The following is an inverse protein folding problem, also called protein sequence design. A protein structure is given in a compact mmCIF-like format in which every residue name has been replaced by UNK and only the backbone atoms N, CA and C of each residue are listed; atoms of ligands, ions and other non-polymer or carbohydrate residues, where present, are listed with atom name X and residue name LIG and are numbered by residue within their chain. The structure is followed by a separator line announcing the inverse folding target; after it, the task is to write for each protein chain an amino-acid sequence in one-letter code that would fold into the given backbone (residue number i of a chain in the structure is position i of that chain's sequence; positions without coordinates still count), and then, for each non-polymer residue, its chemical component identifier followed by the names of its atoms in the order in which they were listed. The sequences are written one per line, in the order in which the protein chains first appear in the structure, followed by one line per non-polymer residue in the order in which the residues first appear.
data_IF_520633209990
#
_entry.id   IF_520633209990
#
_cell.length_a   1.000
_cell.length_b   1.000
_cell.length_c   1.000
_cell.angle_alpha   90.00
_cell.angle_beta   90.00
_cell.angle_gamma   90.00
#
_symmetry.space_group_name_H-M   'P 1'
#
loop_
_entity.id
_entity.type
_entity.pdbx_description
1 polymer ?
#
# COMPACT_ATOMS: atom_id res chain seq x y z
N UNK A 1 15.47 -22.92 -7.85
CA UNK A 1 13.88 -23.38 -7.83
C UNK A 1 13.69 -21.94 -8.29
N UNK A 2 13.08 -21.34 -9.37
CA UNK A 2 12.57 -20.79 -9.89
C UNK A 2 10.80 -20.63 -9.50
N UNK A 3 10.61 -19.00 -8.73
CA UNK A 3 9.72 -18.71 -8.12
C UNK A 3 8.35 -18.70 -8.88
N UNK A 4 7.57 -19.54 -8.91
CA UNK A 4 6.01 -19.76 -9.94
C UNK A 4 5.09 -18.82 -9.10
N UNK A 5 4.78 -17.85 -9.93
CA UNK A 5 3.66 -17.00 -9.70
C UNK A 5 2.21 -17.29 -9.90
N UNK A 6 1.28 -16.69 -9.68
CA UNK A 6 0.28 -16.99 -10.08
C UNK A 6 0.06 -16.13 -11.86
N UNK A 7 -0.51 -16.93 -12.62
CA UNK A 7 -0.83 -16.82 -14.00
C UNK A 7 -1.80 -15.37 -14.09
N UNK A 8 -2.51 -15.31 -13.21
CA UNK A 8 -3.11 -13.76 -13.22
C UNK A 8 -2.13 -12.30 -12.76
N UNK A 9 -1.24 -12.89 -11.94
CA UNK A 9 -0.70 -11.99 -11.75
C UNK A 9 0.66 -11.56 -13.07
N UNK A 10 1.25 -12.72 -13.67
CA UNK A 10 1.90 -12.72 -14.35
C UNK A 10 1.85 -11.88 -15.68
N UNK A 11 0.22 -12.15 -16.67
CA UNK A 11 -0.43 -11.28 -17.58
C UNK A 11 -0.31 -10.15 -16.93
N UNK A 12 -0.79 -9.75 -15.75
CA UNK A 12 -1.17 -8.27 -14.96
C UNK A 12 0.34 -7.70 -15.03
N UNK A 13 1.53 -8.09 -14.56
CA UNK A 13 2.80 -7.81 -15.04
C UNK A 13 3.12 -7.76 -16.30
N UNK A 14 2.99 -8.48 -17.04
CA UNK A 14 3.05 -8.23 -18.43
C UNK A 14 2.47 -7.30 -19.20
N UNK A 15 2.12 -6.55 -18.56
CA UNK A 15 1.31 -5.18 -19.12
C UNK A 15 -0.30 -5.95 -19.97
N UNK A 16 -0.51 -7.10 -20.11
CA UNK A 16 -1.26 -7.45 -20.90
C UNK A 16 -2.90 -7.00 -20.58
N UNK A 17 -3.26 -7.36 -19.24
CA UNK A 17 -4.85 -7.14 -18.77
C UNK A 17 -4.79 -6.86 -17.25
N UNK A 18 -5.54 -6.32 -16.61
CA UNK A 18 -5.78 -6.64 -14.78
C UNK A 18 -5.87 -7.85 -14.16
N UNK A 19 -5.23 -8.19 -13.31
CA UNK A 19 -5.55 -9.46 -12.41
C UNK A 19 -7.30 -10.03 -12.69
N UNK A 20 -8.41 -9.37 -12.37
CA UNK A 20 -9.58 -9.27 -12.73
C UNK A 20 -9.83 -9.97 -14.22
N UNK A 21 -9.18 -9.27 -14.95
CA UNK A 21 -9.45 -9.29 -16.10
C UNK A 21 -8.92 -10.67 -16.72
N UNK A 22 -7.70 -11.05 -16.27
CA UNK A 22 -7.20 -12.14 -16.36
C UNK A 22 -8.01 -13.62 -16.04
N UNK A 23 -7.92 -13.29 -14.87
CA UNK A 23 -9.07 -14.55 -14.40
C UNK A 23 -10.75 -14.71 -15.54
N UNK A 24 -10.61 -13.34 -15.76
CA UNK A 24 -12.00 -13.76 -17.11
C UNK A 24 -11.54 -14.31 -18.20
N UNK A 25 -10.14 -14.04 -18.87
CA UNK A 25 -9.46 -14.42 -19.77
C UNK A 25 -9.12 -15.56 -19.63
N UNK A 26 -8.83 -16.37 -19.03
CA UNK A 26 -8.85 -17.66 -18.30
C UNK A 26 -9.94 -18.17 -18.61
N UNK A 27 -11.05 -18.52 -17.73
CA UNK A 27 -12.50 -18.65 -17.90
C UNK A 27 -13.03 -18.86 -19.23
N UNK A 28 -12.64 -17.67 -20.48
CA UNK A 28 -12.87 -17.84 -21.12
C UNK A 28 -12.31 -18.90 -22.32
N UNK A 29 -11.05 -19.24 -21.67
CA UNK A 29 -10.42 -20.33 -22.57
C UNK A 29 -9.01 -19.77 -23.64
N UNK A 30 -8.65 -17.97 -23.43
CA UNK A 30 -8.81 -17.30 -23.63
C UNK A 30 -6.64 -17.46 -24.06
N UNK A 31 -6.20 -18.18 -22.63
CA UNK A 31 -5.09 -18.28 -22.13
C UNK A 31 -4.48 -19.74 -22.27
N UNK A 32 -3.02 -19.90 -22.21
CA UNK A 32 -2.81 -21.12 -22.76
C UNK A 32 -1.15 -21.02 -21.98
N UNK A 33 -0.80 -21.79 -21.50
CA UNK A 33 0.42 -22.31 -20.95
C UNK A 33 0.84 -23.66 -21.80
N UNK A 34 2.42 -23.54 -22.24
CA UNK A 34 3.03 -24.64 -22.83
C UNK A 34 1.83 -24.99 -23.99
N UNK A 35 0.93 -24.83 -24.70
CA UNK A 35 0.06 -25.19 -25.68
C UNK A 35 -1.60 -25.83 -25.18
N UNK A 36 -1.46 -25.76 -23.33
CA UNK A 36 -2.56 -26.44 -22.70
C UNK A 36 -3.61 -24.82 -22.35
N UNK A 37 -4.94 -24.89 -22.57
CA UNK A 37 -5.54 -24.32 -21.28
C UNK A 37 -5.43 -23.86 -20.06
N UNK A 38 -5.04 -22.56 -19.46
CA UNK A 38 -4.77 -22.50 -18.31
C UNK A 38 -5.72 -22.40 -17.29
N UNK A 39 -5.78 -22.58 -15.94
CA UNK A 39 -6.75 -23.22 -15.21
C UNK A 39 -6.78 -22.06 -13.89
N UNK A 40 -7.74 -22.19 -13.64
CA UNK A 40 -7.71 -20.67 -12.30
C UNK A 40 -6.95 -20.71 -10.94
N UNK A 41 -5.99 -19.50 -10.94
CA UNK A 41 -4.98 -20.04 -9.67
C UNK A 41 -3.92 -21.18 -10.37
N UNK A 42 -3.44 -21.75 -11.40
CA UNK A 42 -2.19 -22.02 -11.88
C UNK A 42 -1.32 -20.95 -11.51
N UNK A 43 -0.28 -21.36 -11.52
CA UNK A 43 0.91 -20.82 -11.40
C UNK A 43 2.22 -20.89 -12.34
N UNK A 44 2.63 -19.91 -12.44
CA UNK A 44 3.59 -20.04 -14.01
C UNK A 44 5.02 -19.93 -13.61
N UNK A 45 6.33 -20.18 -14.20
CA UNK A 45 7.87 -20.22 -13.92
C UNK A 45 7.95 -18.96 -15.16
N UNK A 46 9.10 -18.37 -14.97
CA UNK A 46 9.69 -17.24 -16.56
C UNK A 46 9.97 -18.59 -17.66
N UNK A 47 10.03 -20.30 -17.21
CA UNK A 47 10.51 -20.94 -18.60
C UNK A 47 8.93 -21.53 -19.41
N UNK A 48 7.75 -21.19 -18.73
CA UNK A 48 6.38 -21.36 -19.33
C UNK A 48 6.13 -20.55 -20.56
N UNK A 49 6.11 -21.10 -21.55
CA UNK A 49 4.96 -20.79 -22.58
C UNK A 49 3.87 -19.92 -22.30
N UNK A 50 3.54 -18.54 -21.90
CA UNK A 50 2.37 -17.83 -21.71
C UNK A 50 2.16 -17.78 -23.14
N UNK A 51 0.94 -17.84 -23.19
CA UNK A 51 0.43 -16.98 -24.52
C UNK A 51 -1.94 -16.14 -24.29
N UNK A 52 -1.78 -15.16 -24.88
CA UNK A 52 -3.22 -14.60 -24.75
C UNK A 52 -3.75 -14.19 -25.87
N UNK A 53 -4.62 -14.99 -26.34
CA UNK A 53 -5.24 -15.36 -27.78
C UNK A 53 -4.57 -15.75 -28.69
N UNK A 54 -3.42 -16.76 -28.36
CA UNK A 54 -2.60 -17.39 -29.49
C UNK A 54 -1.23 -16.02 -29.35
N UNK A 55 -1.35 -15.49 -28.89
CA UNK A 55 0.52 -14.41 -28.96
C UNK A 55 1.06 -14.35 -27.53
N UNK A 56 1.78 -14.85 -28.30
CA UNK A 56 3.20 -15.36 -27.02
C UNK A 56 3.43 -13.37 -25.64
N UNK A 57 2.96 -14.28 -24.76
CA UNK A 57 3.58 -13.11 -23.41
C UNK A 57 4.50 -12.86 -23.26
N UNK A 58 5.25 -11.87 -23.08
CA UNK A 58 6.79 -11.24 -22.92
C UNK A 58 6.24 -10.85 -21.19
N UNK A 59 7.56 -10.82 -20.40
CA UNK A 59 7.17 -10.04 -19.44
C UNK A 59 7.91 -8.80 -19.88
N UNK A 60 7.60 -7.50 -19.69
CA UNK A 60 8.04 -6.43 -19.37
C UNK A 60 9.23 -6.27 -18.20
N UNK A 61 10.70 -6.49 -18.60
CA UNK A 61 11.76 -6.14 -17.78
C UNK A 61 11.73 -4.89 -17.60
N UNK A 62 11.65 -3.78 -17.77
CA UNK A 62 11.87 -2.67 -17.35
C UNK A 62 10.42 -2.33 -16.40
N UNK A 63 11.09 -2.16 -15.02
CA UNK A 63 10.03 -1.82 -13.43
C UNK A 63 10.34 -0.29 -14.06
N UNK A 64 9.09 0.78 -13.53
CA UNK A 64 8.59 2.14 -13.73
C UNK A 64 8.27 2.34 -12.72
N UNK A 65 8.69 3.10 -11.92
CA UNK A 65 8.21 4.66 -11.13
C UNK A 65 8.01 5.80 -11.46
N UNK A 66 6.66 5.98 -11.64
CA UNK A 66 6.37 7.46 -12.17
C UNK A 66 5.89 8.54 -11.21
N UNK A 67 6.20 9.24 -10.59
CA UNK A 67 6.14 10.93 -10.08
C UNK A 67 4.90 11.53 -10.64
N UNK A 68 3.54 11.65 -10.29
CA UNK A 68 2.73 12.09 -11.77
C UNK A 68 1.85 13.55 -9.93
N UNK A 69 1.95 15.08 -10.95
CA UNK A 69 1.37 15.70 -10.14
C UNK A 69 0.25 15.87 -10.66
N UNK A 70 -0.85 15.32 -10.17
CA UNK A 70 -2.29 14.95 -10.81
C UNK A 70 -3.24 16.26 -10.56
N UNK A 71 -3.66 16.78 -11.49
CA UNK A 71 -4.92 17.91 -11.17
C UNK A 71 -5.88 17.69 -10.51
N UNK A 72 -6.69 18.44 -10.12
CA UNK A 72 -8.34 18.38 -10.12
C UNK A 72 -9.03 17.63 -11.80
N UNK A 73 -10.11 16.97 -11.08
CA UNK A 73 -10.97 16.75 -12.15
C UNK A 73 -10.30 15.14 -12.93
N UNK A 74 -9.36 14.35 -12.44
CA UNK A 74 -8.95 13.38 -12.90
C UNK A 74 -9.14 12.19 -12.15
N UNK A 75 -9.53 11.22 -12.51
CA UNK A 75 -10.11 10.33 -11.71
C UNK A 75 -8.78 9.07 -11.45
N UNK A 76 -8.86 8.55 -10.07
CA UNK A 76 -7.72 7.63 -9.63
C UNK A 76 -7.99 6.10 -10.25
N UNK A 77 -8.43 5.70 -11.61
CA UNK A 77 -8.84 4.77 -11.81
C UNK A 77 -8.35 4.11 -12.79
N UNK A 78 -8.50 2.65 -13.51
CA UNK A 78 -7.76 2.77 -14.49
C UNK A 78 -9.05 1.67 -15.70
N UNK A 79 -10.43 1.87 -15.35
CA UNK A 79 -11.75 1.57 -15.77
C UNK A 79 -12.04 2.97 -16.35
N UNK A 80 -12.55 3.43 -17.25
CA UNK A 80 -12.73 4.76 -17.34
C UNK A 80 -14.93 4.38 -16.99
N UNK A 81 -15.09 5.20 -16.08
CA UNK A 81 -16.71 5.04 -15.78
C UNK A 81 -17.61 6.65 -16.26
N UNK A 82 -18.49 6.29 -16.92
CA UNK A 82 -18.93 7.46 -17.45
C UNK A 82 -17.96 8.35 -18.51
N UNK A 83 -18.04 9.90 -18.70
CA UNK A 83 -17.22 10.40 -19.43
C UNK A 83 -16.20 11.01 -18.81
N UNK A 84 -15.71 10.20 -18.02
CA UNK A 84 -14.13 10.65 -16.89
C UNK A 84 -13.20 10.19 -17.45
N UNK A 85 -12.57 11.79 -17.41
CA UNK A 85 -10.95 11.08 -17.54
C UNK A 85 -9.88 10.36 -16.69
N UNK A 86 -9.64 9.13 -16.93
CA UNK A 86 -8.81 8.33 -15.82
C UNK A 86 -7.72 9.18 -15.97
N UNK A 87 -6.47 8.60 -14.92
CA UNK A 87 -5.57 8.80 -14.74
C UNK A 87 -4.65 8.25 -16.11
N UNK A 88 -4.81 6.93 -16.27
CA UNK A 88 -4.26 6.60 -17.50
C UNK A 88 -4.23 6.83 -18.31
N UNK A 89 -5.69 6.71 -18.90
CA UNK A 89 -6.20 7.88 -20.46
C UNK A 89 -5.34 9.30 -20.55
N UNK A 90 -5.23 9.78 -19.02
CA UNK A 90 -4.49 10.99 -19.64
C UNK A 90 -3.17 11.06 -19.46
N UNK A 91 -2.18 10.11 -18.71
CA UNK A 91 -0.84 10.27 -18.94
C UNK A 91 -0.33 9.57 -20.35
N UNK A 92 -0.88 8.76 -21.18
CA UNK A 92 -1.07 7.88 -22.16
C UNK A 92 0.21 7.67 -21.95
N UNK A 93 0.78 6.75 -20.70
CA UNK A 93 2.11 6.35 -21.12
C UNK A 93 2.20 5.19 -21.63
N UNK A 94 3.56 5.06 -22.50
CA UNK A 94 3.41 3.58 -23.03
C UNK A 94 3.68 1.97 -22.44
N UNK A 95 3.96 2.31 -21.31
CA UNK A 95 3.71 0.92 -20.22
C UNK A 95 2.31 0.94 -19.59
N UNK A 96 1.74 -0.24 -19.44
CA UNK A 96 0.65 -0.05 -18.60
C UNK A 96 0.98 0.27 -17.27
N UNK A 97 0.73 1.19 -16.54
CA UNK A 97 1.13 1.55 -15.17
C UNK A 97 -0.25 1.85 -14.43
N UNK A 98 -0.26 1.52 -13.37
CA UNK A 98 -1.62 1.70 -11.93
C UNK A 98 -1.44 2.16 -10.98
N UNK A 99 -1.90 2.97 -10.34
CA UNK A 99 -1.91 4.33 -9.32
C UNK A 99 -1.40 3.48 -8.06
N UNK A 100 -0.33 4.02 -7.15
CA UNK A 100 0.29 3.84 -5.81
C UNK A 100 -1.09 4.01 -4.88
N UNK A 101 -2.13 3.83 -4.43
CA UNK A 101 -3.09 3.92 -3.92
C UNK A 101 -4.25 5.18 -4.70
N UNK A 102 -4.54 6.26 -4.35
CA UNK A 102 -5.53 7.18 -4.79
C UNK A 102 -5.55 8.38 -4.22
N UNK A 103 -5.80 9.26 -4.90
CA UNK A 103 -6.35 10.41 -4.74
C UNK A 103 -7.63 10.85 -4.92
N UNK A 104 -8.60 11.51 -4.35
CA UNK A 104 -10.04 11.68 -5.25
C UNK A 104 -9.83 12.67 -6.20
N UNK A 105 -11.56 12.59 -6.93
CA UNK A 105 -11.17 13.71 -8.15
C UNK A 105 -10.44 15.14 -8.07
N UNK A 106 -11.50 15.53 -6.71
CA UNK A 106 -11.03 16.68 -6.53
C UNK A 106 -9.82 16.93 -5.78
N UNK A 107 -9.22 16.22 -5.34
CA UNK A 107 -7.37 16.33 -4.87
C UNK A 107 -6.51 16.53 -6.01
N UNK A 108 -5.75 17.18 -5.11
CA UNK A 108 -4.24 17.15 -6.62
C UNK A 108 -3.26 16.60 -5.88
N UNK A 109 -2.12 16.64 -6.77
CA UNK A 109 -0.42 16.99 -6.22
C UNK A 109 -0.15 15.38 -6.34
N UNK A 110 1.20 14.91 -5.52
CA UNK A 110 1.85 13.91 -5.75
C UNK A 110 0.99 12.68 -5.78
N UNK A 111 0.72 11.74 -7.07
CA UNK A 111 0.65 10.32 -7.36
C UNK A 111 1.39 9.93 -8.01
N UNK A 112 1.49 8.30 -7.53
CA UNK A 112 2.35 7.72 -8.15
C UNK A 112 1.74 6.46 -8.73
N UNK A 113 2.77 6.40 -9.76
CA UNK A 113 1.92 4.99 -10.76
C UNK A 113 3.22 3.96 -10.95
N UNK A 114 2.98 2.71 -11.38
CA UNK A 114 4.07 1.87 -11.45
C UNK A 114 3.37 0.53 -12.23
N UNK A 115 4.18 -0.44 -13.15
CA UNK A 115 4.08 -1.66 -13.32
C UNK A 115 4.55 -2.90 -12.06
N UNK A 116 4.74 -2.41 -10.96
CA UNK A 116 4.97 -3.13 -10.36
C UNK A 116 4.38 -3.57 -8.85
N UNK A 117 3.24 -4.58 -9.08
CA UNK A 117 2.26 -4.94 -7.97
C UNK A 117 2.66 -5.34 -6.81
N UNK A 118 3.73 -5.64 -6.53
CA UNK A 118 4.70 -6.32 -4.86
C UNK A 118 4.66 -4.77 -4.53
N UNK A 119 5.12 -3.55 -4.87
CA UNK A 119 6.01 -1.81 -4.83
C UNK A 119 4.64 -1.66 -4.33
N UNK A 120 3.05 -1.15 -4.79
CA UNK A 120 1.95 -0.90 -4.46
C UNK A 120 1.93 -1.60 -3.02
N UNK A 121 1.95 -2.62 -2.83
CA UNK A 121 1.69 -3.39 -1.33
C UNK A 121 2.49 -2.71 -0.65
N UNK A 122 4.09 -2.94 -0.71
CA UNK A 122 5.16 -2.35 0.01
C UNK A 122 4.44 -0.61 0.65
N UNK A 123 4.55 0.24 -0.51
CA UNK A 123 4.06 1.62 0.11
C UNK A 123 2.67 1.53 1.11
N UNK A 124 1.95 0.46 0.01
CA UNK A 124 0.40 1.19 0.55
C UNK A 124 -0.08 0.58 2.56
N UNK A 125 1.10 -0.57 2.85
CA UNK A 125 0.87 -1.25 3.55
C UNK A 125 0.75 -0.33 4.89
N UNK A 126 -0.66 -0.04 5.89
CA UNK A 126 -1.15 0.68 6.96
C UNK A 126 -0.44 0.44 7.76
N UNK A 127 0.67 -0.92 8.11
CA UNK A 127 1.36 -1.53 9.51
C UNK A 127 2.91 -0.68 9.19
N UNK A 128 2.91 0.15 8.22
CA UNK A 128 4.59 0.35 8.08
C UNK A 128 4.59 1.82 8.01
N UNK A 129 3.83 2.42 8.98
CA UNK A 129 3.48 3.71 8.81
C UNK A 129 4.04 4.98 8.02
N UNK A 130 3.82 4.53 6.88
CA UNK A 130 4.68 5.31 5.44
C UNK A 130 3.81 6.74 5.71
N UNK A 131 4.58 8.05 5.94
CA UNK A 131 4.44 9.79 5.87
C UNK A 131 3.87 9.83 4.36
N UNK A 132 2.95 10.47 4.70
CA UNK A 132 2.26 11.43 3.26
C UNK A 132 1.99 12.67 3.90
N UNK A 133 2.46 13.67 2.98
CA UNK A 133 2.04 15.30 3.07
C UNK A 133 1.25 15.87 2.53
N UNK A 134 0.23 16.51 3.10
CA UNK A 134 -0.28 17.33 2.16
C UNK A 134 -0.43 18.56 2.84
N UNK A 135 -1.10 19.81 1.95
CA UNK A 135 -1.30 21.14 1.77
C UNK A 135 -2.66 20.80 1.45
N UNK A 136 -3.33 21.76 2.72
CA UNK A 136 -4.99 22.15 2.57
C UNK A 136 -5.45 23.33 3.02
N UNK A 137 -6.38 23.95 2.50
CA UNK A 137 -6.95 25.01 2.61
C UNK A 137 -8.19 24.94 2.91
N UNK A 138 -8.92 25.86 3.53
CA UNK A 138 -10.20 25.48 4.58
C UNK A 138 -10.60 26.59 4.53
N UNK A 139 -12.34 26.53 4.57
CA UNK A 139 -13.55 28.10 4.56
C UNK A 139 -13.37 28.57 5.26
N UNK A 140 -12.70 28.72 6.41
CA UNK A 140 -12.42 29.65 7.94
C UNK A 140 -10.58 29.93 8.37
N UNK A 141 -10.68 30.49 9.10
CA UNK A 141 -9.35 30.91 9.86
C UNK A 141 -9.06 29.71 10.67
N UNK A 142 -7.79 28.57 10.44
CA UNK A 142 -7.43 27.76 11.92
C UNK A 142 -6.10 28.52 12.70
N UNK A 143 -6.90 27.81 14.04
CA UNK A 143 -6.17 28.41 15.31
C UNK A 143 -5.65 27.24 15.82
N UNK A 144 -5.28 27.95 16.97
CA UNK A 144 -4.46 26.49 17.54
C UNK A 144 -5.13 25.49 18.13
N UNK A 145 -6.41 25.82 18.15
CA UNK A 145 -7.25 24.39 19.03
C UNK A 145 -7.40 23.85 17.78
N UNK A 146 -7.83 23.91 16.87
CA UNK A 146 -7.85 23.06 15.83
C UNK A 146 -6.52 22.91 15.35
N UNK A 147 -5.56 23.01 15.31
CA UNK A 147 -4.08 22.18 15.02
C UNK A 147 -3.95 21.02 16.23
N UNK A 148 -4.29 21.63 17.54
CA UNK A 148 -4.35 21.11 18.72
C UNK A 148 -5.27 19.49 18.47
N UNK A 149 -6.04 19.81 18.19
CA UNK A 149 -7.33 18.54 18.12
C UNK A 149 -7.39 17.66 17.10
N UNK A 150 -6.49 18.69 15.85
CA UNK A 150 -6.40 17.92 14.71
C UNK A 150 -5.21 16.92 14.99
N UNK A 151 -4.19 17.01 15.67
CA UNK A 151 -2.86 16.74 15.65
C UNK A 151 -3.13 15.12 16.76
N UNK A 152 -4.01 14.69 17.76
CA UNK A 152 -4.33 14.38 18.81
C UNK A 152 -5.16 12.95 18.07
N UNK A 153 -5.63 13.25 17.11
CA UNK A 153 -6.72 12.17 16.05
C UNK A 153 -8.11 12.79 16.30
N UNK A 154 -8.78 12.37 15.11
CA UNK A 154 -10.15 12.93 15.43
C UNK A 154 -11.27 11.84 14.75
N UNK A 155 -12.51 11.50 15.31
CA UNK A 155 -13.22 10.24 15.37
C UNK A 155 -13.85 10.68 13.48
N UNK A 156 -13.32 9.60 12.68
CA UNK A 156 -13.56 9.27 11.63
C UNK A 156 -14.17 7.79 11.10
N UNK A 157 -15.28 7.88 10.48
CA UNK A 157 -15.96 6.05 10.26
C UNK A 157 -16.19 5.97 11.65
N UNK A 158 -15.97 4.66 11.75
CA UNK A 158 -15.90 3.80 12.90
C UNK A 158 -14.47 3.36 13.83
N UNK A 159 -13.97 4.50 13.53
CA UNK A 159 -12.43 4.78 14.61
C UNK A 159 -11.60 6.05 14.94
N UNK A 160 -10.96 6.38 15.30
CA UNK A 160 -10.05 7.37 15.91
C UNK A 160 -9.39 7.55 15.26
N UNK A 161 -8.67 8.39 14.30
CA UNK A 161 -7.47 8.82 12.83
C UNK A 161 -6.45 8.68 14.26
N UNK A 162 -5.07 8.12 14.04
CA UNK A 162 -3.44 8.30 14.68
C UNK A 162 -3.46 9.90 14.62
N UNK A 163 -2.50 9.81 16.15
CA UNK A 163 -1.74 11.12 16.20
C UNK A 163 -1.26 11.33 14.65
N UNK A 164 -0.83 13.16 14.07
CA UNK A 164 -0.30 13.53 13.35
C UNK A 164 0.23 14.20 13.71
N UNK A 165 1.33 15.04 12.79
CA UNK A 165 1.60 16.25 12.51
C UNK A 165 0.59 17.12 11.59
N UNK A 166 0.60 18.63 12.58
CA UNK A 166 0.00 19.79 11.75
C UNK A 166 0.48 20.71 12.18
N UNK A 167 0.80 21.59 10.64
CA UNK A 167 1.14 23.09 10.97
C UNK A 167 0.74 23.94 10.09
N UNK A 168 -0.17 24.98 11.28
CA UNK A 168 -0.57 26.23 10.26
C UNK A 168 0.37 26.81 9.30
N UNK A 169 -0.12 27.10 8.24
CA UNK A 169 0.88 27.39 7.38
C UNK A 169 0.57 29.10 6.32
N UNK A 170 -0.77 29.55 6.63
CA UNK A 170 -1.39 30.39 7.13
C UNK A 170 -2.88 30.60 7.35
N UNK A 171 -3.43 32.19 7.18
CA UNK A 171 -4.89 32.43 7.97
C UNK A 171 -5.87 31.03 7.62
N UNK A 172 -5.94 30.88 6.04
CA UNK A 172 -7.20 29.41 5.96
C UNK A 172 -6.02 28.02 5.70
N UNK A 173 -4.73 27.96 6.21
CA UNK A 173 -4.32 26.65 5.53
C UNK A 173 -3.48 26.12 6.73
N UNK A 174 -2.92 24.78 6.21
CA UNK A 174 -2.14 24.03 7.20
C UNK A 174 -1.61 22.87 6.32
N UNK A 175 -0.62 22.14 6.61
CA UNK A 175 0.14 21.13 6.21
C UNK A 175 -0.17 20.08 7.63
N UNK A 176 -0.30 18.55 6.81
CA UNK A 176 -0.77 18.01 7.28
C UNK A 176 0.28 16.28 7.64
N UNK A 177 1.09 15.85 8.22
CA UNK A 177 1.42 14.49 7.35
C UNK A 177 0.64 13.51 8.60
N UNK A 178 0.37 12.45 7.52
CA UNK A 178 -0.32 11.26 7.91
C UNK A 178 0.60 9.47 7.62
N UNK A 179 0.82 8.87 8.52
CA UNK A 179 0.33 7.70 8.33
C UNK A 179 0.08 6.61 8.03
N UNK A 180 -1.18 6.84 7.71
CA UNK A 180 -2.88 6.10 7.36
C UNK A 180 -3.37 7.14 6.26
N UNK A 181 -4.25 5.56 5.65
CA UNK A 181 -5.03 6.62 4.52
C UNK A 181 -6.65 6.26 4.90
N UNK A 182 -7.65 6.57 5.60
CA UNK A 182 -8.78 6.20 4.97
C UNK A 182 -9.75 6.88 4.44
N UNK A 183 -10.51 6.62 4.14
CA UNK A 183 -11.09 7.00 2.86
C UNK A 183 -11.78 8.25 2.90
N UNK A 184 -11.31 9.12 2.72
CA UNK A 184 -11.69 10.89 2.27
C UNK A 184 -11.00 11.41 3.93
N UNK A 185 -10.12 11.09 4.59
CA UNK A 185 -9.46 11.29 5.99
C UNK A 185 -9.44 12.72 6.08
N UNK A 186 -8.57 13.41 5.19
CA UNK A 186 -8.38 14.68 6.10
C UNK A 186 -9.68 15.28 5.75
N UNK A 187 -10.57 15.09 4.71
CA UNK A 187 -11.58 16.17 4.04
C UNK A 187 -12.87 15.81 5.28
N UNK A 188 -12.98 14.65 5.91
CA UNK A 188 -13.86 13.91 7.34
C UNK A 188 -12.99 14.54 8.56
N UNK A 189 -11.84 14.44 8.82
CA UNK A 189 -11.31 15.06 10.00
C UNK A 189 -11.48 16.76 9.85
N UNK A 190 -11.99 17.42 8.64
CA UNK A 190 -11.82 18.89 8.76
C UNK A 190 -13.23 19.22 9.07
N UNK A 191 -14.05 17.80 8.50
CA UNK A 191 -16.10 18.38 8.91
C UNK A 191 -16.43 18.09 9.96
N UNK A 192 -15.12 17.36 11.16
CA UNK A 192 -15.61 16.62 12.22
C UNK A 192 -15.13 17.77 13.28
N UNK A 193 -14.21 18.47 12.75
CA UNK A 193 -14.46 19.90 13.45
C UNK A 193 -14.71 20.94 13.15
N UNK A 194 -15.78 21.10 11.79
CA UNK A 194 -16.60 21.99 11.50
C UNK A 194 -15.93 23.31 10.51
N UNK A 195 -14.73 22.71 9.89
CA UNK A 195 -14.13 23.38 8.70
C UNK A 195 -14.56 22.61 7.30
N UNK A 196 -14.45 23.43 6.10
CA UNK A 196 -14.39 22.28 4.96
C UNK A 196 -13.59 22.66 4.13
N UNK A 197 -12.75 21.75 3.54
CA UNK A 197 -11.78 21.54 2.69
C UNK A 197 -12.01 22.19 1.50
N UNK A 198 -11.51 23.30 0.85
CA UNK A 198 -11.70 24.33 -0.33
C UNK A 198 -10.62 22.92 -1.25
N UNK A 199 -9.07 23.25 -0.60
CA UNK A 199 -7.75 22.64 -1.26
C UNK A 199 -7.62 21.72 -1.09
N UNK A 200 -6.57 20.30 -1.61
CA UNK A 200 -6.26 19.99 -1.20
C UNK A 200 -5.36 18.93 -1.85
N UNK A 201 -3.69 19.49 -1.49
CA UNK A 201 -2.94 19.05 -2.48
C UNK A 201 -1.43 17.59 -1.55
N UNK A 202 -1.25 16.76 -2.45
CA UNK A 202 -0.47 15.89 -1.60
C UNK A 202 0.72 16.29 -2.35
N UNK A 203 1.46 16.82 -1.51
CA UNK A 203 3.14 17.46 -1.80
C UNK A 203 4.11 16.00 -1.37
N UNK A 204 4.18 14.80 -0.82
CA UNK A 204 5.24 13.87 -0.60
C UNK A 204 4.07 12.99 -0.02
N UNK A 205 5.50 11.49 -0.93
CA UNK A 205 5.05 10.24 -0.10
C UNK A 205 6.24 9.73 0.07
N UNK A 206 6.59 9.39 1.41
CA UNK A 206 7.87 9.06 1.61
C UNK A 206 8.77 10.06 1.35
N UNK A 207 10.11 9.43 0.75
CA UNK A 207 11.31 10.29 0.02
C UNK A 207 10.69 11.26 -0.55
N UNK A 208 9.15 10.80 -1.44
CA UNK A 208 9.31 11.30 -2.71
C UNK A 208 8.82 12.60 -2.99
N UNK A 209 8.90 13.45 -3.98
CA UNK A 209 7.98 15.14 -3.43
C UNK A 209 7.86 15.41 -5.29
N UNK A 210 7.39 16.29 -5.11
CA UNK A 210 6.64 17.32 -5.90
C UNK A 210 7.47 18.67 -6.83
N UNK A 211 8.92 18.21 -6.21
CA UNK A 211 9.95 19.31 -6.39
C UNK A 211 10.27 18.82 -8.39
N UNK A 212 10.37 20.14 -8.83
CA UNK A 212 10.25 19.61 -10.24
C UNK A 212 9.22 19.59 -11.59
N UNK A 213 8.57 19.37 -10.54
CA UNK A 213 7.01 18.35 -11.33
C UNK A 213 5.66 19.60 -11.70
N UNK A 214 5.33 20.24 -13.02
CA UNK A 214 4.19 21.37 -12.88
C UNK A 214 2.93 20.18 -13.10
N UNK A 215 1.85 20.80 -12.86
CA UNK A 215 0.65 20.12 -12.78
C UNK A 215 0.75 19.74 -13.94
N UNK A 216 -0.13 18.46 -13.86
CA UNK A 216 -0.29 17.60 -14.94
C UNK A 216 0.96 17.09 -15.58
N UNK A 217 1.81 17.30 -15.15
CA UNK A 217 3.16 16.65 -15.86
C UNK A 217 3.61 15.68 -14.80
N UNK A 218 4.42 14.42 -15.34
CA UNK A 218 5.22 13.60 -14.60
C UNK A 218 6.38 13.22 -15.00
N UNK A 219 7.30 12.63 -13.88
CA UNK A 219 8.72 12.74 -14.31
C UNK A 219 9.14 10.86 -13.96
N UNK A 220 9.71 10.12 -14.63
CA UNK A 220 10.33 9.04 -14.03
C UNK A 220 11.30 9.08 -12.29
N UNK A 221 10.77 8.27 -11.52
CA UNK A 221 11.75 8.54 -10.14
C UNK A 221 13.50 8.41 -10.59
N UNK A 222 14.22 9.25 -9.98
CA UNK A 222 15.83 8.70 -9.87
C UNK A 222 16.41 7.73 -9.29
N UNK A 223 17.46 7.51 -9.59
CA UNK A 223 18.32 6.19 -9.39
C UNK A 223 18.37 6.65 -7.51
N UNK A 224 19.24 7.93 -7.34
CA UNK A 224 19.03 8.35 -6.00
C UNK A 224 17.80 8.21 -4.70
N UNK A 225 16.69 8.76 -5.84
CA UNK A 225 15.16 8.13 -4.88
C UNK A 225 14.58 7.23 -4.81
N UNK A 226 15.52 6.37 -5.54
CA UNK A 226 14.39 4.61 -5.37
C UNK A 226 15.40 3.99 -4.96
N UNK A 227 16.83 3.86 -4.70
CA UNK A 227 17.48 3.75 -3.33
C UNK A 227 16.88 4.30 -1.58
N UNK A 228 16.63 5.15 -1.75
CA UNK A 228 16.60 5.79 -0.80
C UNK A 228 15.07 5.11 -0.21
N UNK A 229 13.95 5.05 -1.37
CA UNK A 229 12.72 4.64 -1.33
C UNK A 229 12.62 2.97 -0.79
N UNK A 230 13.87 2.26 -1.56
CA UNK A 230 14.29 1.01 -0.97
C UNK A 230 14.95 0.56 0.23
N UNK A 231 15.36 1.45 0.65
CA UNK A 231 15.80 1.61 2.06
C UNK A 231 14.49 2.27 3.25
N UNK A 232 13.78 3.13 2.93
CA UNK A 232 12.85 3.07 3.98
C UNK A 232 11.96 1.64 3.55
N UNK A 233 11.86 1.78 2.54
CA UNK A 233 10.73 0.14 2.76
C UNK A 233 11.25 -0.68 3.14
N UNK A 234 12.58 -1.49 2.98
CA UNK A 234 13.23 -2.72 4.08
C UNK A 234 13.45 -2.36 5.35
N UNK A 235 13.99 -0.70 6.12
CA UNK A 235 13.76 -0.32 7.60
C UNK A 235 12.35 -0.22 7.69
N UNK A 236 11.21 -0.19 7.32
CA UNK A 236 9.92 -0.02 7.70
C UNK A 236 9.23 -1.63 7.86
N UNK A 237 9.77 -2.78 7.05
CA UNK A 237 9.31 -3.82 6.71
C UNK A 237 9.95 -4.32 8.47
N UNK A 238 11.30 -4.24 8.75
CA UNK A 238 11.85 -4.88 9.92
C UNK A 238 11.60 -4.49 11.46
N UNK A 239 10.90 -3.19 11.34
CA UNK A 239 10.38 -2.47 12.38
C UNK A 239 9.21 -2.98 12.61
N UNK A 240 8.35 -3.47 10.99
CA UNK A 240 7.17 -4.04 11.48
C UNK A 240 6.79 -5.64 12.20
N UNK A 241 8.08 -6.14 11.58
CA UNK A 241 8.64 -7.64 11.82
C UNK A 241 8.66 -7.67 13.56
N UNK A 242 9.56 -6.59 13.84
CA UNK A 242 9.75 -6.36 15.53
C UNK A 242 8.62 -6.21 16.14
N UNK A 243 7.56 -5.26 15.79
CA UNK A 243 6.07 -4.99 16.08
C UNK A 243 5.16 -6.36 16.64
N UNK A 244 5.03 -7.41 15.09
CA UNK A 244 4.72 -8.48 15.04
C UNK A 244 5.11 -9.62 16.31
N UNK A 245 6.61 -9.47 15.97
CA UNK A 245 7.25 -10.84 17.00
C UNK A 245 6.69 -10.17 18.33
N UNK A 246 6.83 -8.99 19.06
CA UNK A 246 6.39 -8.40 20.30
C UNK A 246 4.76 -8.80 20.75
N UNK A 247 4.26 -8.70 19.61
CA UNK A 247 2.73 -8.77 20.18
C UNK A 247 2.76 -10.16 20.05
N UNK A 248 3.08 -10.98 19.11
CA UNK A 248 2.85 -12.81 19.25
C UNK A 248 3.27 -13.34 20.06
N UNK A 249 4.62 -13.17 21.04
CA UNK A 249 5.21 -13.44 22.01
C UNK A 249 4.07 -12.83 23.16
N UNK A 250 3.80 -12.03 23.61
CA UNK A 250 2.73 -11.33 24.70
C UNK A 250 1.27 -12.26 24.72
N UNK A 251 0.69 -12.40 23.38
CA UNK A 251 -0.15 -13.15 23.04
C UNK A 251 0.03 -14.14 23.57
N UNK A 252 1.22 -15.22 22.99
CA UNK A 252 1.76 -16.55 23.57
C UNK A 252 1.55 -16.83 24.95
N UNK A 253 2.43 -16.07 25.47
CA UNK A 253 2.65 -16.13 26.95
C UNK A 253 1.22 -15.16 28.08
N UNK A 254 0.56 -14.72 27.53
CA UNK A 254 -0.90 -14.73 28.15
C UNK A 254 -1.68 -15.84 28.01
N UNK A 255 -1.80 -16.32 26.78
CA UNK A 255 -2.25 -17.66 26.75
C UNK A 255 -2.10 -18.85 27.71
N UNK A 256 -0.47 -19.15 27.40
CA UNK A 256 0.06 -20.51 27.90
C UNK A 256 0.54 -20.25 29.36
N UNK A 257 0.54 -19.32 29.42
CA UNK A 257 0.83 -18.57 31.26
C UNK A 257 0.03 -18.32 32.09
N UNK A 258 -1.60 -17.63 31.67
CA UNK A 258 -1.69 -16.79 32.20
C UNK A 258 -3.41 -17.20 32.49
N UNK A 259 -3.75 -18.45 31.48
CA UNK A 259 -4.90 -18.77 30.91
C UNK A 259 -5.59 -17.67 30.01
N UNK A 260 -5.11 -16.45 29.34
CA UNK A 260 -6.05 -15.26 28.97
C UNK A 260 -5.91 -15.19 27.74
N UNK A 261 -6.89 -14.75 26.99
CA UNK A 261 -6.81 -14.70 25.48
C UNK A 261 -6.78 -13.02 25.27
N UNK A 262 -5.95 -12.64 24.83
CA UNK A 262 -5.87 -10.95 24.91
C UNK A 262 -5.90 -10.50 23.31
N UNK A 263 -5.83 -11.55 22.28
CA UNK A 263 -6.17 -11.47 21.04
C UNK A 263 -7.06 -12.81 20.22
N UNK A 264 -7.77 -12.61 19.25
CA UNK A 264 -8.13 -13.81 19.02
C UNK A 264 -7.83 -14.96 18.30
N UNK A 265 -8.22 -16.22 18.18
CA UNK A 265 -7.23 -17.07 17.11
C UNK A 265 -6.90 -16.65 15.73
N UNK A 266 -7.48 -15.84 15.34
CA UNK A 266 -7.87 -14.85 13.85
C UNK A 266 -7.33 -14.13 13.85
N UNK A 267 -6.96 -13.21 14.40
CA UNK A 267 -5.80 -12.23 14.29
C UNK A 267 -4.89 -12.49 15.01
N UNK A 268 -4.45 -14.09 15.90
CA UNK A 268 -3.10 -14.34 16.14
C UNK A 268 -2.56 -14.85 14.64
N UNK A 269 -3.39 -15.57 13.77
CA UNK A 269 -2.91 -16.37 12.63
C UNK A 269 -2.28 -15.16 11.58
N UNK A 270 -3.29 -14.29 11.16
CA UNK A 270 -3.04 -13.09 10.81
C UNK A 270 -1.79 -11.90 11.17
N UNK A 271 -1.40 -12.00 11.89
CA UNK A 271 -0.23 -11.56 12.43
C UNK A 271 0.83 -12.34 11.93
N UNK A 272 1.14 -13.86 12.45
CA UNK A 272 1.79 -15.09 12.09
C UNK A 272 1.79 -15.11 10.80
N UNK A 273 1.02 -15.20 9.92
CA UNK A 273 1.35 -15.00 8.06
C UNK A 273 1.90 -13.76 7.63
N UNK A 274 1.33 -12.65 8.38
CA UNK A 274 2.16 -11.10 8.14
C UNK A 274 3.16 -10.88 8.48
N UNK A 275 4.02 -12.04 9.58
CA UNK A 275 5.27 -11.86 9.58
C UNK A 275 6.08 -12.69 8.78
N UNK A 276 5.85 -13.55 8.26
CA UNK A 276 6.18 -15.20 7.66
C UNK A 276 6.12 -14.19 6.09
N UNK A 277 5.30 -13.51 5.75
CA UNK A 277 5.66 -12.65 4.45
C UNK A 277 6.06 -11.63 4.48
N UNK A 278 6.55 -10.91 5.26
CA UNK A 278 7.84 -10.13 5.51
C UNK A 278 8.87 -10.54 5.90
N UNK A 279 9.12 -11.65 6.58
CA UNK A 279 10.20 -12.46 6.55
C UNK A 279 10.75 -13.30 4.94
N UNK A 280 9.73 -13.68 4.51
CA UNK A 280 9.94 -14.03 3.14
C UNK A 280 10.81 -12.91 1.92
N UNK A 281 9.83 -11.49 2.38
CA UNK A 281 9.90 -10.16 1.51
C UNK A 281 11.91 -9.82 1.47
N UNK A 282 11.92 -9.82 3.43
CA UNK A 282 13.03 -9.20 3.69
C UNK A 282 14.20 -9.96 2.96
N UNK A 283 14.36 -11.39 3.23
CA UNK A 283 15.34 -12.35 3.62
C UNK A 283 15.72 -12.72 4.68
N UNK A 284 15.31 -11.84 5.72
CA UNK A 284 15.74 -11.37 7.33
C UNK A 284 14.35 -12.22 8.49
N UNK A 285 14.91 -13.09 8.96
CA UNK A 285 14.27 -13.66 10.38
C UNK A 285 14.85 -13.36 11.44
N UNK A 286 14.49 -12.56 12.07
CA UNK A 286 14.55 -12.29 13.35
C UNK A 286 14.70 -13.51 14.68
N UNK A 287 15.87 -13.18 15.30
CA UNK A 287 16.29 -14.06 16.08
C UNK A 287 15.51 -14.47 17.17
N UNK A 288 14.34 -13.92 17.95
CA UNK A 288 13.14 -14.18 18.27
C UNK A 288 12.19 -14.38 17.98
N UNK A 289 12.20 -14.46 16.43
CA UNK A 289 10.81 -14.49 15.54
C UNK A 289 10.09 -16.01 15.77
N UNK A 290 8.77 -16.02 16.70
CA UNK A 290 8.21 -17.36 16.25
C UNK A 290 8.01 -18.30 15.32
N UNK A 291 8.67 -17.82 14.17
CA UNK A 291 8.77 -18.77 13.07
C UNK A 291 9.34 -19.42 12.91
N UNK A 292 10.81 -19.82 13.79
CA UNK A 292 12.11 -20.54 14.07
C UNK A 292 11.52 -21.00 15.51
N UNK A 293 10.79 -20.40 16.36
CA UNK A 293 10.97 -21.07 17.42
C UNK A 293 10.01 -22.38 17.57
N UNK A 294 9.93 -23.91 16.95
CA UNK A 294 8.73 -24.53 17.25
C UNK A 294 9.01 -24.85 18.69
N UNK A 295 7.64 -24.22 19.41
CA UNK A 295 7.55 -25.11 20.53
C UNK A 295 7.98 -23.60 21.86
N UNK A 296 6.78 -23.52 22.72
CA UNK A 296 7.20 -22.67 23.80
C UNK A 296 8.20 -24.52 24.72
N UNK A 297 8.92 -24.09 25.40
CA UNK A 297 9.51 -24.91 26.34
C UNK A 297 8.61 -24.79 27.73
N UNK A 298 7.62 -25.90 27.64
CA UNK A 298 6.41 -26.41 28.36
C UNK A 298 7.69 -26.45 29.45
N UNK A 299 6.60 -25.28 31.10
CA UNK A 299 7.35 -25.20 32.56
C UNK A 299 7.00 -26.67 33.19
N UNK A 300 8.08 -27.49 32.71
CA UNK A 300 8.26 -28.85 34.36
C UNK A 300 8.10 -28.37 35.40
N UNK A 301 7.01 -27.98 35.70
CA UNK A 301 6.58 -27.99 36.82
C UNK A 301 5.19 -28.08 37.66
N UNK A 302 4.68 -29.30 37.15
CA UNK A 302 3.38 -29.57 38.03
C UNK A 302 3.91 -30.36 39.50
N UNK A 303 3.44 -29.75 40.34
CA UNK A 303 3.66 -30.42 41.27
C UNK A 303 3.12 -32.24 41.76
N UNK A 304 3.70 -32.99 41.69
CA UNK A 304 3.51 -34.29 42.26
C UNK A 304 2.86 -34.29 43.73
N UNK A 305 1.87 -34.81 43.65
CA UNK A 305 1.02 -35.16 44.98
C UNK A 305 1.17 -36.45 44.95
#
# INVERSE_FOLDING_TARGET
MDEKIRINKYLSEAGICSRREADRMIEEGRITVNGKKAESGQKVSLEDEVCADNIPVHKNEKKVLLLFNKPRGIVCSTKQQFDETTVTDYLDYPLRVYPVGRLDKESQGLLLLTNEGDLVNKIMRAGNYHEKEYFVTVNKPVDSEFVRRMSKGVPVLDTVTRPCRVVQTGECSFRIILTQGLNRQIRRMCRYLGYEVQKLKRLRIMNLTLDGIREGEYREITAQEWEELNHLLETAAIMRMKELVQKLDRAAKAYYQQDTEIISNREYDQMYDELQALEKETGTVLANSPTVSVGYEAVDQLPKE
#
